data_IF_409617817171
#
_entry.id   IF_409617817171
#
_cell.length_a   1.000
_cell.length_b   1.000
_cell.length_c   1.000
_cell.angle_alpha   90.00
_cell.angle_beta   90.00
_cell.angle_gamma   90.00
#
_symmetry.space_group_name_H-M   'P 1'
#
loop_
_entity.id
_entity.type
_entity.pdbx_description
1 polymer ?
#
# COMPACT_ATOMS: atom_id res chain seq x y z
N UNK A 1 30.03 0.45 -26.85
CA UNK A 1 29.22 -0.33 -25.84
C UNK A 1 28.30 0.02 -25.71
N UNK A 2 26.87 -0.38 -26.01
CA UNK A 2 25.77 -0.29 -25.73
C UNK A 2 24.97 -1.20 -24.36
N UNK A 3 25.07 0.21 -23.38
CA UNK A 3 24.29 -0.25 -22.31
C UNK A 3 22.99 -0.71 -22.36
N UNK A 4 22.33 -1.82 -22.23
CA UNK A 4 21.30 -2.05 -22.26
C UNK A 4 20.05 -2.26 -21.24
N UNK A 5 19.73 -1.14 -20.82
CA UNK A 5 19.13 -1.06 -19.93
C UNK A 5 17.37 -2.00 -20.02
N UNK A 6 17.76 -3.15 -18.96
CA UNK A 6 16.85 -4.13 -19.01
C UNK A 6 15.82 -3.44 -17.97
N UNK A 7 14.48 -3.34 -18.43
CA UNK A 7 13.33 -2.66 -17.69
C UNK A 7 12.83 -3.95 -17.20
N UNK A 8 13.25 -3.83 -15.95
CA UNK A 8 12.48 -5.52 -15.40
C UNK A 8 10.67 -4.62 -15.03
N UNK A 9 10.07 -5.27 -15.48
CA UNK A 9 8.51 -5.10 -15.46
C UNK A 9 7.65 -5.22 -13.99
N UNK A 10 7.80 -3.88 -13.41
CA UNK A 10 7.81 -3.13 -11.95
C UNK A 10 6.66 -4.26 -11.22
N UNK A 11 6.49 -5.20 -10.51
CA UNK A 11 5.63 -5.80 -9.77
C UNK A 11 4.65 -4.91 -9.33
N UNK A 12 3.46 -5.31 -9.25
CA UNK A 12 2.55 -4.70 -8.56
C UNK A 12 2.85 -4.60 -7.16
N UNK A 13 2.92 -3.76 -6.62
CA UNK A 13 3.52 -3.44 -5.12
C UNK A 13 2.32 -3.86 -4.07
N UNK A 14 2.99 -4.74 -2.77
CA UNK A 14 1.99 -5.20 -2.18
C UNK A 14 1.22 -4.31 -1.37
N UNK A 15 1.44 -3.17 -1.42
CA UNK A 15 0.41 -1.99 -0.84
C UNK A 15 -0.65 -1.85 -1.65
N UNK A 16 -0.26 -1.72 -3.02
CA UNK A 16 -0.99 -2.03 -3.97
C UNK A 16 -2.50 -2.88 -3.96
N UNK A 17 -1.99 -4.21 -3.59
CA UNK A 17 -2.67 -5.60 -3.53
C UNK A 17 -3.68 -5.45 -2.31
N UNK A 18 -3.17 -4.52 -1.43
CA UNK A 18 -4.03 -4.51 -0.46
C UNK A 18 -5.13 -3.50 0.27
N UNK A 19 -4.97 -2.51 -0.44
CA UNK A 19 -5.68 -1.34 -0.66
C UNK A 19 -6.81 -2.02 -1.52
N UNK A 20 -6.44 -2.67 -2.84
CA UNK A 20 -7.78 -2.78 -3.68
C UNK A 20 -8.51 -4.33 -2.62
N UNK A 21 -8.00 -4.99 -1.57
CA UNK A 21 -8.78 -5.91 -1.14
C UNK A 21 -9.41 -5.07 0.12
N UNK A 22 -9.35 -4.14 0.88
CA UNK A 22 -9.69 -3.58 1.52
C UNK A 22 -10.66 -2.64 0.40
N UNK A 23 -10.61 -1.73 -0.43
CA UNK A 23 -11.37 -1.41 -1.59
C UNK A 23 -12.73 -1.93 -1.56
N UNK A 24 -12.17 -3.58 -2.28
CA UNK A 24 -13.24 -4.57 -2.43
C UNK A 24 -14.17 -4.98 -1.40
N UNK A 25 -13.77 -5.23 -0.06
CA UNK A 25 -14.46 -5.69 0.64
C UNK A 25 -15.58 -4.17 1.35
N UNK A 26 -14.90 -3.07 1.51
CA UNK A 26 -15.68 -2.39 1.38
C UNK A 26 -16.73 -1.87 0.49
N UNK A 27 -16.87 -2.24 -0.47
CA UNK A 27 -17.46 -1.84 -1.81
C UNK A 27 -18.87 -2.92 -1.92
N UNK A 28 -18.23 -4.24 -1.75
CA UNK A 28 -18.93 -5.34 -1.01
C UNK A 28 -19.91 -5.39 0.13
N UNK A 29 -19.26 -4.44 1.25
CA UNK A 29 -20.00 -4.00 2.30
C UNK A 29 -21.43 -2.67 1.82
N UNK A 30 -20.50 -2.10 1.32
CA UNK A 30 -21.77 -1.00 0.68
C UNK A 30 -22.56 -1.28 0.31
N UNK A 31 -22.04 -2.16 -0.80
CA UNK A 31 -23.29 -2.51 -1.86
C UNK A 31 -24.56 -3.38 -1.48
N UNK A 32 -23.68 -4.36 -0.73
CA UNK A 32 -25.07 -4.92 0.17
C UNK A 32 -25.90 -4.59 1.32
N UNK A 33 -25.11 -3.26 1.92
CA UNK A 33 -26.23 -1.75 2.84
C UNK A 33 -27.33 -1.41 1.66
N UNK A 34 -26.62 -0.82 0.78
CA UNK A 34 -27.55 -0.13 -0.31
C UNK A 34 -28.32 -1.38 -0.78
N UNK A 35 -28.22 -2.72 -1.19
CA UNK A 35 -29.13 -3.69 -1.48
C UNK A 35 -30.08 -3.79 -0.60
N UNK A 36 -30.08 -3.78 0.76
CA UNK A 36 -30.58 -3.88 1.84
C UNK A 36 -32.21 -2.90 1.89
N UNK A 37 -31.05 -1.50 1.53
CA UNK A 37 -31.95 -0.58 2.04
C UNK A 37 -33.14 -0.13 1.18
N UNK A 38 -32.61 -0.63 -0.50
CA UNK A 38 -33.49 -0.91 -1.34
C UNK A 38 -34.50 -2.10 -1.35
N UNK A 39 -34.37 -2.91 -0.94
CA UNK A 39 -35.14 -4.06 -0.66
C UNK A 39 -36.04 -3.64 0.81
N UNK A 40 -35.45 -2.56 1.68
CA UNK A 40 -37.11 -2.28 2.58
C UNK A 40 -38.08 -1.26 1.57
N UNK A 41 -37.46 -0.40 0.24
CA UNK A 41 -38.05 0.08 -0.13
C UNK A 41 -39.30 -0.42 -0.69
N UNK A 42 -38.73 -1.51 -1.60
CA UNK A 42 -39.19 -1.92 -2.65
C UNK A 42 -40.64 -2.87 -1.99
N UNK A 43 -41.61 -3.03 -2.41
CA UNK A 43 -42.62 -3.14 -2.04
C UNK A 43 -42.61 -4.68 -2.57
N UNK A 44 -43.42 -5.46 -1.83
CA UNK A 44 -43.72 -6.48 -2.56
C UNK A 44 -44.57 -7.43 -3.51
N UNK A 45 -45.09 -5.81 -4.13
CA UNK A 45 -46.43 -6.54 -5.43
C UNK A 45 -45.39 -5.79 -6.49
N UNK A 46 -44.16 -5.39 -6.63
CA UNK A 46 -43.12 -5.36 -7.48
C UNK A 46 -42.31 -6.23 -7.73
N UNK A 47 -42.78 -7.59 -8.22
CA UNK A 47 -42.15 -8.59 -8.62
C UNK A 47 -41.23 -8.33 -9.78
N UNK A 48 -41.61 -7.44 -11.09
CA UNK A 48 -40.28 -7.13 -12.06
C UNK A 48 -39.48 -6.33 -11.52
N UNK A 49 -39.45 -5.02 -10.45
CA UNK A 49 -38.88 -4.80 -9.49
C UNK A 49 -37.81 -5.56 -8.60
N UNK A 50 -38.08 -6.44 -8.02
CA UNK A 50 -37.36 -7.45 -7.04
C UNK A 50 -36.38 -8.21 -8.06
N UNK A 51 -36.77 -8.66 -9.10
CA UNK A 51 -36.19 -9.91 -9.93
C UNK A 51 -34.88 -8.66 -10.18
N UNK A 52 -35.45 -7.55 -11.21
CA UNK A 52 -34.34 -6.93 -11.51
C UNK A 52 -33.07 -6.46 -10.44
N UNK A 53 -33.96 -6.22 -9.50
CA UNK A 53 -33.02 -5.68 -8.42
C UNK A 53 -31.60 -7.00 -7.89
N UNK A 54 -32.65 -8.47 -7.51
CA UNK A 54 -31.83 -9.34 -7.30
C UNK A 54 -30.86 -9.74 -8.21
N UNK A 55 -31.07 -9.69 -9.60
CA UNK A 55 -30.11 -9.72 -10.81
C UNK A 55 -29.45 -8.76 -11.11
N UNK A 56 -29.42 -7.90 -10.87
CA UNK A 56 -28.10 -6.41 -10.52
C UNK A 56 -27.35 -6.94 -9.59
N UNK A 57 -27.59 -7.49 -8.43
CA UNK A 57 -27.10 -7.56 -6.99
C UNK A 57 -26.39 -8.68 -7.05
N UNK A 58 -26.71 -9.59 -7.69
CA UNK A 58 -26.25 -11.03 -7.93
C UNK A 58 -24.79 -11.29 -9.21
N UNK A 59 -25.00 -9.96 -9.97
CA UNK A 59 -24.10 -10.22 -11.08
C UNK A 59 -22.94 -8.92 -10.41
N UNK A 60 -23.39 -7.91 -10.04
CA UNK A 60 -21.98 -6.61 -9.10
C UNK A 60 -21.52 -7.65 -8.13
N UNK A 61 -22.18 -8.48 -7.16
CA UNK A 61 -21.07 -9.41 -5.95
C UNK A 61 -20.25 -10.24 -7.12
N UNK A 62 -21.07 -11.05 -7.79
CA UNK A 62 -20.15 -11.81 -8.80
C UNK A 62 -18.60 -11.20 -9.07
N UNK A 63 -19.17 -9.82 -9.88
CA UNK A 63 -17.88 -9.22 -10.03
C UNK A 63 -17.00 -8.46 -8.98
N UNK A 64 -17.43 -8.48 -7.59
CA UNK A 64 -16.81 -7.84 -6.29
C UNK A 64 -15.96 -9.02 -5.70
N UNK A 65 -16.64 -10.39 -5.94
CA UNK A 65 -15.29 -11.85 -5.56
C UNK A 65 -14.70 -12.09 -6.14
N UNK A 66 -15.05 -11.64 -7.85
CA UNK A 66 -13.75 -11.77 -9.20
C UNK A 66 -12.83 -10.97 -8.56
N UNK A 67 -12.48 -9.55 -8.35
CA UNK A 67 -12.05 -8.40 -8.20
C UNK A 67 -11.34 -9.39 -6.62
N UNK A 68 -11.23 -9.65 -5.73
CA UNK A 68 -11.63 -9.58 -4.16
C UNK A 68 -10.34 -11.09 -4.37
N UNK A 69 -10.76 -11.93 -5.02
CA UNK A 69 -10.44 -13.19 -5.38
C UNK A 69 -8.83 -12.95 -5.96
N UNK A 70 -9.02 -12.03 -6.81
CA UNK A 70 -7.69 -11.44 -7.78
C UNK A 70 -6.78 -10.89 -6.99
N UNK A 71 -7.40 -9.69 -6.49
CA UNK A 71 -6.20 -9.26 -5.59
C UNK A 71 -5.59 -10.25 -4.62
N UNK A 72 -6.72 -10.98 -3.58
CA UNK A 72 -5.95 -12.12 -2.82
C UNK A 72 -5.29 -12.93 -3.46
N UNK A 73 -4.98 -13.49 -4.93
CA UNK A 73 -4.15 -14.46 -5.03
C UNK A 73 -2.58 -13.33 -5.72
N UNK A 74 -2.74 -12.31 -5.98
CA UNK A 74 -1.30 -11.03 -6.27
C UNK A 74 -1.30 -11.07 -4.62
N UNK A 75 -1.48 -10.93 -3.86
CA UNK A 75 -1.20 -10.52 -2.22
C UNK A 75 -0.71 -12.12 -1.99
N UNK A 76 -1.36 -13.30 -2.19
CA UNK A 76 -0.67 -14.51 -1.83
C UNK A 76 0.69 -14.82 -2.52
N UNK A 77 0.91 -14.56 -3.61
CA UNK A 77 1.91 -14.57 -4.50
C UNK A 77 2.78 -13.73 -4.08
N UNK A 78 2.66 -12.80 -4.14
CA UNK A 78 3.87 -11.57 -3.34
C UNK A 78 4.73 -12.28 -2.08
N UNK A 79 3.57 -12.76 -1.23
CA UNK A 79 3.81 -13.29 0.14
C UNK A 79 4.90 -14.70 0.18
N UNK A 80 5.22 -15.62 -0.92
CA UNK A 80 6.16 -16.28 -1.18
C UNK A 80 7.26 -16.35 -1.41
N UNK A 81 7.47 -14.83 -1.43
CA UNK A 81 9.32 -14.63 -1.07
C UNK A 81 9.30 -13.65 0.11
N UNK A 82 10.37 -14.56 0.67
CA UNK A 82 10.47 -14.06 1.97
C UNK A 82 11.71 -13.16 1.97
N UNK A 83 11.78 -11.95 1.40
CA UNK A 83 12.82 -10.97 1.37
C UNK A 83 12.92 -9.71 0.90
N UNK A 84 11.71 -9.26 1.20
CA UNK A 84 11.56 -7.96 0.72
C UNK A 84 10.38 -7.21 1.87
N UNK A 85 10.79 -7.10 2.84
CA UNK A 85 10.29 -6.07 3.97
C UNK A 85 11.86 -4.90 4.37
N UNK A 86 12.06 -4.20 2.69
CA UNK A 86 12.61 -2.91 2.71
C UNK A 86 12.55 -1.79 1.92
N UNK A 87 11.70 -0.80 2.55
CA UNK A 87 11.54 0.17 1.20
C UNK A 87 9.79 0.27 1.39
N UNK A 88 9.49 0.93 2.51
CA UNK A 88 8.95 2.17 2.24
C UNK A 88 7.49 2.68 2.34
N UNK A 89 7.17 3.21 3.22
CA UNK A 89 5.93 4.48 3.45
C UNK A 89 5.89 5.26 4.45
N UNK A 90 7.14 6.27 4.09
CA UNK A 90 6.65 7.90 4.54
C UNK A 90 5.09 8.02 4.51
N UNK A 91 4.42 7.83 5.66
CA UNK A 91 3.12 8.21 5.52
C UNK A 91 3.86 9.86 6.59
N UNK A 92 3.29 10.79 6.19
CA UNK A 92 3.04 11.97 6.89
C UNK A 92 1.70 12.26 7.51
N UNK A 93 2.06 11.64 8.60
CA UNK A 93 0.61 11.85 9.88
C UNK A 93 1.73 12.02 10.84
N UNK A 94 1.42 12.91 11.45
CA UNK A 94 1.44 13.60 13.08
C UNK A 94 1.01 12.43 14.01
N UNK A 95 2.37 12.29 14.92
CA UNK A 95 1.99 12.11 16.45
C UNK A 95 3.67 12.63 17.08
N UNK A 96 3.56 13.67 17.74
CA UNK A 96 4.74 13.79 18.61
C UNK A 96 5.32 13.11 19.48
N UNK A 97 6.32 12.76 19.96
CA UNK A 97 7.09 13.24 20.98
C UNK A 97 7.56 11.70 21.29
N UNK A 98 8.69 10.94 20.53
CA UNK A 98 9.44 9.82 20.71
C UNK A 98 10.52 9.60 19.75
N UNK A 99 10.58 10.58 18.97
CA UNK A 99 11.53 10.73 17.71
C UNK A 99 13.26 11.08 17.94
N UNK A 100 13.56 11.93 18.97
CA UNK A 100 14.82 12.42 18.71
C UNK A 100 16.31 11.37 18.28
N UNK A 101 16.28 10.37 18.96
CA UNK A 101 17.12 9.41 19.05
C UNK A 101 16.59 8.51 17.91
N UNK A 102 15.67 8.05 17.51
CA UNK A 102 15.60 7.54 16.00
C UNK A 102 16.00 7.93 14.74
N UNK A 103 15.73 9.11 14.73
CA UNK A 103 15.94 9.69 13.58
C UNK A 103 17.62 10.36 13.29
N UNK A 104 18.08 10.62 14.43
CA UNK A 104 19.52 10.12 14.71
C UNK A 104 20.06 8.83 14.36
N UNK A 105 20.01 7.89 14.64
CA UNK A 105 20.21 6.62 14.06
C UNK A 105 19.66 6.49 12.16
N UNK A 106 19.05 7.25 12.18
CA UNK A 106 18.42 7.05 10.72
C UNK A 106 19.38 7.98 9.58
N UNK A 107 19.27 9.06 10.43
CA UNK A 107 20.55 10.33 9.34
C UNK A 107 22.16 9.46 9.46
N UNK A 108 22.49 9.22 10.03
CA UNK A 108 23.77 8.11 10.65
C UNK A 108 23.99 7.28 9.09
N UNK A 109 22.70 6.41 9.12
CA UNK A 109 23.12 5.07 8.13
C UNK A 109 22.34 5.91 6.94
N UNK A 110 21.98 6.88 6.55
CA UNK A 110 21.77 7.65 5.10
C UNK A 110 23.53 8.03 5.02
N UNK A 111 24.34 8.82 5.82
CA UNK A 111 25.14 9.66 5.87
C UNK A 111 25.99 8.22 4.79
N UNK A 112 26.44 7.43 5.99
CA UNK A 112 27.23 6.08 5.77
C UNK A 112 26.83 5.49 4.01
N UNK A 113 25.37 5.36 3.72
CA UNK A 113 25.30 5.39 2.23
C UNK A 113 25.60 6.06 1.35
N UNK A 114 25.58 7.10 1.13
CA UNK A 114 26.28 8.08 0.60
C UNK A 114 27.69 8.36 0.33
N UNK A 115 28.37 7.97 1.43
CA UNK A 115 29.57 7.89 1.37
C UNK A 115 30.24 6.47 0.59
N UNK A 116 29.16 5.53 0.77
CA UNK A 116 29.98 4.20 0.31
C UNK A 116 29.57 4.22 -1.51
N UNK A 117 28.30 4.99 -1.79
CA UNK A 117 28.03 5.46 -2.89
C UNK A 117 29.25 6.12 -3.95
N UNK A 118 30.10 6.89 -3.43
CA UNK A 118 30.61 7.48 -3.73
C UNK A 118 30.60 9.17 -3.93
N UNK A 119 29.50 9.33 -3.49
CA UNK A 119 28.38 10.52 -3.48
C UNK A 119 29.42 11.83 -2.46
N UNK A 120 29.56 11.35 -1.41
CA UNK A 120 30.34 12.45 -0.55
C UNK A 120 31.74 12.10 -0.30
N UNK A 121 32.77 13.11 -0.21
CA UNK A 121 34.14 13.41 -0.51
C UNK A 121 34.55 12.91 1.04
N UNK A 122 35.07 11.79 1.71
CA UNK A 122 35.54 11.61 2.89
C UNK A 122 36.09 12.63 3.85
N UNK A 123 36.24 14.21 3.22
CA UNK A 123 36.36 14.81 4.23
C UNK A 123 34.66 15.32 4.71
N UNK A 124 34.02 15.21 3.67
CA UNK A 124 32.86 15.75 4.02
C UNK A 124 31.60 14.75 4.93
N UNK A 125 32.22 13.45 4.80
CA UNK A 125 31.38 12.55 5.53
C UNK A 125 31.98 12.67 6.73
N UNK A 126 32.95 12.86 7.20
CA UNK A 126 33.82 13.21 8.33
C UNK A 126 33.35 14.47 9.48
N UNK A 127 33.33 15.06 8.53
CA UNK A 127 32.52 16.96 9.34
C UNK A 127 30.75 16.68 9.63
N UNK A 128 30.12 16.11 8.49
CA UNK A 128 28.96 15.68 8.71
C UNK A 128 28.45 15.04 9.79
N UNK A 129 29.08 13.96 10.40
CA UNK A 129 29.17 13.06 11.72
C UNK A 129 29.47 13.46 12.65
N UNK A 130 30.52 14.92 12.51
CA UNK A 130 31.02 15.35 13.90
C UNK A 130 29.92 16.26 14.09
N UNK A 131 29.04 16.89 13.33
CA UNK A 131 28.06 17.44 13.29
C UNK A 131 26.65 17.32 13.74
N UNK A 132 26.17 15.68 13.47
CA UNK A 132 25.39 15.35 13.73
C UNK A 132 25.50 14.51 14.83
N UNK A 133 26.74 14.13 15.51
CA UNK A 133 27.17 13.77 16.96
C UNK A 133 27.26 14.53 17.79
N UNK A 134 27.52 16.42 17.18
CA UNK A 134 27.58 16.87 18.50
C UNK A 134 25.91 17.50 18.46
N UNK A 135 25.08 17.41 18.04
CA UNK A 135 23.72 17.34 17.92
C UNK A 135 22.79 16.77 19.50
N UNK A 136 23.17 17.72 20.32
CA UNK A 136 22.23 17.05 22.04
C UNK A 136 21.40 16.01 21.68
N UNK A 137 21.11 14.52 22.30
CA UNK A 137 20.52 13.87 21.38
C UNK A 137 19.42 14.10 22.67
#
# INVERSE_FOLDING_TARGET
MTDTHRIVPGRVPRTGALLGIFVSVFFLAFGGLFYYLVAQETSSSEISLVIVQGAFFLLWAVVCIVILVNFIRIYKACDSSPDNQFVKIDSLRTSEDQGTSRDFNARLRKLESLYQDGLITEAEYNAKRSELLAEKW
#
